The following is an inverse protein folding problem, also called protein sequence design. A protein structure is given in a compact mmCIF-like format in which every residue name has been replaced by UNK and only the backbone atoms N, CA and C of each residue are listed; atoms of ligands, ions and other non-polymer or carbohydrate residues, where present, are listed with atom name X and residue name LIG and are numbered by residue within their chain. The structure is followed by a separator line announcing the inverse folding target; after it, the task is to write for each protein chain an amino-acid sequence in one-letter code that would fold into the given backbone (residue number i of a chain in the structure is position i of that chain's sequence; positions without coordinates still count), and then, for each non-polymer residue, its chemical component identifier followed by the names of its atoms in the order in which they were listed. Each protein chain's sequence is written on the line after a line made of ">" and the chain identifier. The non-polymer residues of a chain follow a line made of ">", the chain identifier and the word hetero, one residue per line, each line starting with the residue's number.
data_IF_296287097626
#
_entry.id   IF_296287097626
#
_cell.length_a   1.000
_cell.length_b   1.000
_cell.length_c   1.000
_cell.angle_alpha   90.00
_cell.angle_beta   90.00
_cell.angle_gamma   90.00
#
_symmetry.space_group_name_H-M   'P 1'
#
loop_
_entity.id
_entity.type
_entity.pdbx_description
1 polymer ?
#
# COMPACT_ATOMS: atom_id res chain seq x y z
N UNK A 1 -14.75 2.69 13.23
CA UNK A 1 -15.09 1.75 11.78
C UNK A 1 -15.32 0.42 12.22
N UNK A 2 -16.21 -0.62 11.63
CA UNK A 2 -16.05 -2.22 12.13
C UNK A 2 -14.75 -2.84 11.54
N UNK A 3 -13.95 -3.41 11.52
CA UNK A 3 -12.75 -3.80 10.53
C UNK A 3 -13.48 -5.24 10.66
N UNK A 4 -14.24 -5.43 10.00
CA UNK A 4 -15.32 -6.79 10.19
C UNK A 4 -14.73 -7.79 8.83
N UNK A 5 -14.03 -7.10 7.68
CA UNK A 5 -13.95 -8.26 6.66
C UNK A 5 -12.20 -7.41 6.21
N UNK A 6 -11.12 -7.83 6.90
CA UNK A 6 -9.84 -7.52 6.73
C UNK A 6 -8.89 -8.68 6.51
N UNK A 7 -8.97 -9.57 5.15
CA UNK A 7 -7.72 -10.24 5.22
C UNK A 7 -6.30 -9.99 5.45
N UNK A 8 -5.96 -10.61 6.55
CA UNK A 8 -4.62 -10.12 7.12
C UNK A 8 -3.67 -11.25 6.97
N UNK A 9 -2.53 -11.60 6.13
CA UNK A 9 -2.11 -13.07 5.84
C UNK A 9 -0.48 -12.14 5.86
N UNK A 10 0.46 -12.70 6.94
CA UNK A 10 1.58 -12.21 6.92
C UNK A 10 2.73 -13.61 5.84
N UNK A 11 3.86 -12.84 5.23
CA UNK A 11 4.75 -13.40 5.09
C UNK A 11 6.09 -13.13 5.26
N UNK A 12 6.97 -14.40 4.92
CA UNK A 12 8.16 -14.36 4.77
C UNK A 12 8.82 -13.41 3.72
N UNK A 13 9.39 -12.83 3.68
CA UNK A 13 9.96 -11.60 2.32
C UNK A 13 11.07 -12.77 1.39
N UNK A 14 11.96 -13.63 1.96
CA UNK A 14 13.01 -14.62 1.33
C UNK A 14 11.74 -15.57 0.42
N UNK A 15 11.15 -16.14 1.37
CA UNK A 15 10.63 -17.59 1.00
C UNK A 15 9.32 -17.44 0.63
N UNK A 16 8.92 -16.50 0.94
CA UNK A 16 7.49 -16.42 0.16
C UNK A 16 6.17 -17.40 1.10
N UNK A 17 6.42 -17.96 2.29
CA UNK A 17 6.03 -18.68 3.22
C UNK A 17 5.22 -18.39 3.51
N UNK A 18 3.94 -18.50 3.57
CA UNK A 18 2.97 -17.88 4.69
C UNK A 18 3.57 -18.07 6.96
N UNK A 19 3.32 -17.11 6.88
CA UNK A 19 3.91 -16.69 8.24
C UNK A 19 2.70 -17.29 9.33
N UNK A 20 1.59 -16.11 8.96
CA UNK A 20 0.52 -16.36 9.70
C UNK A 20 -1.09 -15.63 8.70
N UNK A 21 -2.03 -16.31 9.07
CA UNK A 21 -3.51 -15.70 8.87
C UNK A 21 -3.82 -15.05 10.40
N UNK A 22 -3.44 -13.72 10.36
CA UNK A 22 -4.02 -12.84 11.63
C UNK A 22 -5.06 -12.47 11.37
N UNK A 23 -5.95 -12.29 12.57
CA UNK A 23 -7.74 -11.55 12.79
C UNK A 23 -7.12 -10.16 12.87
N UNK A 24 -8.79 -9.34 12.78
CA UNK A 24 -8.39 -7.80 11.94
C UNK A 24 -7.80 -7.46 13.73
N UNK A 25 -7.66 -8.05 14.65
CA UNK A 25 -6.92 -7.66 15.89
C UNK A 25 -5.40 -7.06 15.98
N UNK A 26 -4.78 -7.65 14.27
CA UNK A 26 -3.84 -7.28 14.31
C UNK A 26 -2.99 -5.58 13.46
N UNK A 27 -4.58 -5.60 13.32
CA UNK A 27 -4.65 -4.32 13.08
C UNK A 27 -3.90 -2.84 13.85
N UNK A 28 -4.37 -3.51 15.19
CA UNK A 28 -4.18 -2.40 16.29
C UNK A 28 -2.83 -2.33 16.16
N UNK A 29 -1.94 -3.18 16.08
CA UNK A 29 -0.51 -4.12 16.05
C UNK A 29 0.40 -2.75 15.71
N UNK A 30 1.50 -1.88 16.50
CA UNK A 30 2.22 -0.55 15.96
C UNK A 30 2.62 -1.31 14.38
N UNK A 31 3.26 -0.37 13.61
CA UNK A 31 3.70 -0.19 12.04
C UNK A 31 5.53 -0.75 12.62
N UNK A 32 5.70 -0.37 13.31
CA UNK A 32 6.97 -0.56 13.79
C UNK A 32 7.79 -2.17 14.38
N UNK A 33 5.97 -2.64 13.99
CA UNK A 33 6.68 -3.82 14.01
C UNK A 33 7.21 -4.90 12.68
N UNK A 34 7.36 -4.26 11.78
CA UNK A 34 8.14 -4.64 10.15
C UNK A 34 9.20 -3.94 10.53
N UNK A 35 9.55 -2.93 11.05
CA UNK A 35 11.34 -2.34 11.16
C UNK A 35 11.89 -3.41 12.30
N UNK A 36 11.30 -4.27 13.39
CA UNK A 36 11.69 -5.24 14.43
C UNK A 36 11.47 -6.79 13.62
N UNK A 37 10.82 -6.96 12.60
CA UNK A 37 10.50 -8.29 11.85
C UNK A 37 10.64 -7.74 10.34
N UNK A 38 11.88 -7.31 10.09
CA UNK A 38 11.95 -7.19 8.67
C UNK A 38 11.77 -7.84 7.56
N UNK A 39 12.27 -9.10 7.65
CA UNK A 39 11.83 -10.21 6.82
C UNK A 39 10.60 -10.28 6.83
N UNK A 40 10.00 -10.06 7.14
CA UNK A 40 7.99 -10.01 7.28
C UNK A 40 7.20 -8.98 6.33
N UNK A 41 6.27 -9.21 5.62
CA UNK A 41 5.25 -8.32 5.25
C UNK A 41 3.87 -8.84 5.19
N UNK A 42 2.94 -8.21 5.14
CA UNK A 42 1.57 -8.07 5.22
C UNK A 42 1.18 -8.08 4.35
N UNK A 43 0.19 -9.03 3.51
CA UNK A 43 -0.71 -8.66 2.34
C UNK A 43 -2.47 -8.28 3.40
N UNK A 44 -3.42 -7.32 2.81
CA UNK A 44 -4.17 -6.99 3.17
C UNK A 44 -5.25 -6.86 2.12
N UNK A 45 -6.47 -7.50 2.11
CA UNK A 45 -7.44 -7.77 1.24
C UNK A 45 -8.72 -7.48 1.65
N UNK A 46 -9.62 -6.23 1.48
CA UNK A 46 -11.00 -5.98 1.50
C UNK A 46 -12.22 -5.44 0.45
N UNK A 47 -13.46 -5.55 0.69
CA UNK A 47 -14.49 -5.05 -0.29
C UNK A 47 -13.95 -3.89 -0.30
N UNK A 48 -13.51 -3.07 0.53
CA UNK A 48 -13.18 -1.09 0.39
C UNK A 48 -12.30 -1.36 -0.44
N UNK A 49 -11.15 -1.96 -0.32
CA UNK A 49 -9.82 -2.21 -1.52
C UNK A 49 -10.42 -1.97 -3.11
N UNK A 50 -11.18 -3.04 -2.87
CA UNK A 50 -11.87 -3.51 -4.38
C UNK A 50 -12.52 -2.43 -4.75
N UNK A 51 -13.67 -2.02 -4.01
CA UNK A 51 -14.17 -0.41 -4.53
C UNK A 51 -12.99 0.63 -5.08
N UNK A 52 -12.30 0.93 -4.25
CA UNK A 52 -10.99 1.71 -4.59
C UNK A 52 -10.56 1.45 -6.11
N UNK A 53 -10.44 -0.27 -6.80
CA UNK A 53 -9.91 -0.78 -7.99
C UNK A 53 -8.39 -1.17 -7.44
N UNK A 54 -8.65 -2.00 -6.03
CA UNK A 54 -7.69 -2.41 -5.46
C UNK A 54 -7.71 -4.08 -5.41
N UNK A 55 -7.27 -5.05 -5.78
CA UNK A 55 -7.48 -6.03 -5.48
C UNK A 55 -6.67 -6.37 -4.02
N UNK A 56 -5.59 -6.25 -3.60
CA UNK A 56 -4.88 -5.97 -2.33
C UNK A 56 -3.76 -5.36 -2.73
N UNK A 57 -2.99 -4.93 -1.11
CA UNK A 57 -2.24 -4.33 -0.60
C UNK A 57 -1.24 -5.13 0.30
N UNK A 58 0.17 -4.93 0.04
CA UNK A 58 1.21 -5.68 0.61
C UNK A 58 1.94 -4.22 1.45
N UNK A 59 2.00 -4.61 2.91
CA UNK A 59 2.95 -3.22 3.64
C UNK A 59 4.08 -4.48 4.63
N UNK A 60 5.13 -3.37 4.12
CA UNK A 60 6.28 -3.73 4.60
C UNK A 60 7.24 -2.63 5.27
N UNK A 61 8.34 -2.50 5.80
CA UNK A 61 9.70 -2.11 5.86
C UNK A 61 11.00 -2.39 4.99
N UNK A 62 10.95 -1.74 4.07
CA UNK A 62 12.24 -1.84 3.08
C UNK A 62 13.40 -1.44 3.60
N UNK A 63 14.03 -2.63 4.19
CA UNK A 63 15.43 -2.23 5.17
C UNK A 63 16.50 -1.65 4.37
N UNK A 64 16.60 -1.49 2.84
CA UNK A 64 17.55 -1.47 1.57
C UNK A 64 17.17 0.53 1.84
N UNK A 65 16.25 0.74 1.98
CA UNK A 65 15.89 1.94 1.73
C UNK A 65 15.38 2.94 3.34
N UNK A 66 15.31 2.25 4.14
CA UNK A 66 15.25 2.42 5.46
C UNK A 66 13.61 3.05 5.74
N UNK A 67 12.78 2.51 5.15
CA UNK A 67 11.57 3.19 4.59
C UNK A 67 10.35 1.94 5.19
N UNK A 68 8.80 2.73 5.44
CA UNK A 68 7.61 1.78 5.16
C UNK A 68 7.50 1.58 3.93
N UNK A 69 6.81 0.59 3.04
CA UNK A 69 6.51 0.77 1.69
C UNK A 69 4.83 -0.26 1.62
N UNK A 70 4.40 0.56 1.03
CA UNK A 70 3.06 -0.23 0.43
C UNK A 70 3.24 -0.36 -1.02
N UNK A 71 2.95 -1.86 -1.71
CA UNK A 71 3.02 -2.27 -3.06
C UNK A 71 1.41 -2.95 -3.15
N UNK A 72 0.90 -2.48 -4.53
CA UNK A 72 -0.39 -3.14 -4.96
C UNK A 72 -0.84 -2.73 -6.29
N UNK A 73 -1.52 -3.34 -6.68
CA UNK A 73 -2.31 -3.05 -8.35
C UNK A 73 -3.33 -1.94 -8.01
N UNK A 74 -3.40 -1.63 -9.39
CA UNK A 74 -4.61 -0.79 -9.39
C UNK A 74 -5.24 -0.65 -10.73
N UNK A 75 -6.61 -1.26 -10.83
CA UNK A 75 -6.85 -1.43 -11.85
C UNK A 75 -8.00 -0.18 -13.09
N UNK A 76 -6.80 0.66 -13.38
CA UNK A 76 -7.13 2.14 -14.15
C UNK A 76 -6.74 2.12 -15.96
N UNK A 77 -7.38 2.42 -16.22
CA UNK A 77 -6.92 1.63 -17.47
C UNK A 77 -5.65 2.67 -18.26
N UNK A 78 -4.76 2.00 -18.53
CA UNK A 78 -3.68 2.91 -19.10
C UNK A 78 -3.51 4.05 -19.87
N UNK A 79 -4.66 4.78 -20.67
CA UNK A 79 -5.15 6.30 -20.73
C UNK A 79 -5.25 7.19 -19.58
N UNK A 80 -5.12 6.56 -18.24
CA UNK A 80 -5.01 7.93 -17.10
C UNK A 80 -3.26 8.02 -16.74
N UNK A 81 -2.57 7.43 -17.57
CA UNK A 81 -1.35 7.59 -16.86
C UNK A 81 -0.68 8.54 -16.49
N UNK A 82 -1.07 9.55 -17.28
CA UNK A 82 -0.86 11.26 -17.11
C UNK A 82 -1.66 11.87 -15.71
N UNK A 83 -2.39 11.42 -15.62
CA UNK A 83 -3.29 11.78 -13.93
C UNK A 83 -3.00 10.99 -12.93
N UNK A 84 -2.45 10.09 -12.87
CA UNK A 84 -1.60 9.08 -12.12
C UNK A 84 -0.59 9.74 -11.64
N UNK A 85 0.53 9.74 -13.11
CA UNK A 85 1.61 10.42 -12.98
C UNK A 85 1.51 12.10 -11.75
N UNK A 86 0.58 12.64 -12.11
CA UNK A 86 0.11 14.35 -11.93
C UNK A 86 0.13 14.02 -10.59
N UNK A 87 -0.99 13.21 -10.00
CA UNK A 87 -1.27 12.65 -8.36
C UNK A 87 -0.17 12.99 -7.80
N UNK A 88 0.40 11.78 -8.03
CA UNK A 88 1.61 10.98 -7.37
C UNK A 88 2.82 12.39 -7.39
N UNK A 89 3.02 13.07 -8.08
CA UNK A 89 3.73 14.04 -8.18
C UNK A 89 3.46 15.40 -7.36
N UNK A 90 2.12 15.14 -7.26
CA UNK A 90 1.46 16.59 -6.01
C UNK A 90 1.82 16.30 -4.81
N UNK A 91 1.87 14.87 -5.14
CA UNK A 91 1.24 14.43 -3.01
C UNK A 91 2.61 13.59 -2.22
N UNK A 92 3.98 13.75 -3.11
CA UNK A 92 5.11 12.87 -3.11
C UNK A 92 6.05 13.79 -2.89
N UNK A 93 7.04 13.70 -1.95
CA UNK A 93 8.21 14.40 -2.03
C UNK A 93 9.43 13.81 -2.93
N UNK A 94 9.22 14.46 -4.32
CA UNK A 94 10.23 13.91 -5.35
C UNK A 94 11.68 14.44 -5.26
N UNK A 95 12.21 15.16 -4.06
CA UNK A 95 13.90 15.42 -3.95
C UNK A 95 14.11 14.23 -2.98
N UNK A 96 13.85 13.46 -2.14
CA UNK A 96 14.13 12.66 -1.60
C UNK A 96 14.07 10.61 -1.88
N UNK A 97 12.99 10.58 -2.48
CA UNK A 97 12.73 9.26 -3.54
C UNK A 97 11.65 8.82 -4.33
N UNK A 98 11.47 8.60 -5.25
CA UNK A 98 10.68 8.30 -6.09
C UNK A 98 10.00 6.82 -5.69
N UNK A 99 8.76 6.98 -6.21
CA UNK A 99 7.67 5.73 -6.42
C UNK A 99 7.80 5.14 -7.56
N UNK A 100 7.56 3.93 -7.98
CA UNK A 100 7.42 3.09 -8.90
C UNK A 100 6.03 2.68 -9.33
N UNK A 101 6.25 3.09 -10.90
CA UNK A 101 5.03 2.86 -11.00
C UNK A 101 4.96 2.01 -12.89
N UNK A 102 4.62 1.02 -13.16
CA UNK A 102 4.54 0.25 -14.06
C UNK A 102 3.25 -0.15 -14.65
N UNK A 103 2.90 -0.29 -15.66
CA UNK A 103 1.49 -0.80 -16.46
C UNK A 103 1.92 -1.67 -16.89
N UNK A 104 1.25 -2.71 -16.31
CA UNK A 104 1.30 -4.22 -16.56
C UNK A 104 0.09 -4.72 -17.32
N UNK A 105 0.43 -4.86 -19.13
CA UNK A 105 -0.30 -4.97 -20.18
C UNK A 105 -1.00 -6.01 -20.18
N UNK A 106 -0.70 -7.32 -19.62
CA UNK A 106 -1.72 -8.95 -19.33
C UNK A 106 -2.43 -8.81 -18.65
N UNK A 107 -2.24 -8.09 -17.31
CA UNK A 107 -3.28 -8.06 -16.47
C UNK A 107 -4.16 -6.72 -16.39
N UNK A 108 -4.01 -5.70 -17.00
CA UNK A 108 -4.30 -4.47 -17.28
C UNK A 108 -4.40 -3.42 -15.99
N UNK A 109 -3.59 -3.55 -15.05
CA UNK A 109 -3.31 -3.08 -13.93
C UNK A 109 -2.00 -2.52 -14.07
N UNK A 110 -2.09 -0.71 -13.17
CA UNK A 110 -0.76 -0.18 -12.86
C UNK A 110 -0.05 -0.85 -11.29
N UNK A 111 1.26 -1.58 -11.54
CA UNK A 111 1.62 -2.07 -10.59
C UNK A 111 2.58 -0.80 -10.03
N UNK A 112 2.51 -0.47 -8.40
CA UNK A 112 2.89 0.92 -7.62
C UNK A 112 3.91 0.45 -6.79
N UNK A 113 4.39 1.12 -6.26
CA UNK A 113 5.56 0.63 -4.96
C UNK A 113 5.80 2.15 -4.68
N UNK A 114 5.36 1.99 -3.41
CA UNK A 114 4.87 3.34 -3.15
C UNK A 114 5.80 3.73 -1.22
N UNK A 115 6.69 3.86 -1.28
CA UNK A 115 7.37 4.52 -0.21
C UNK A 115 6.92 5.91 0.60
N UNK A 116 6.33 5.35 1.94
CA UNK A 116 5.10 6.03 2.58
C UNK A 116 5.93 7.40 3.37
N UNK A 117 6.83 7.20 3.49
CA UNK A 117 7.79 8.05 4.81
C UNK A 117 7.46 9.50 3.86
N UNK A 118 7.84 9.21 2.47
CA UNK A 118 7.78 10.66 2.10
C UNK A 118 6.08 11.47 1.20
N UNK A 119 5.35 10.48 1.61
CA UNK A 119 3.78 11.40 1.55
C UNK A 119 3.86 11.87 2.49
N UNK A 120 3.11 13.10 2.43
CA UNK A 120 2.52 14.01 3.11
C UNK A 120 1.55 13.09 4.49
N UNK A 121 1.52 13.56 5.66
CA UNK A 121 0.67 12.99 6.75
C UNK A 121 0.51 11.68 6.95
N UNK A 122 1.94 10.84 6.39
CA UNK A 122 2.12 9.25 6.71
C UNK A 122 3.28 9.79 7.98
N UNK A 123 2.95 8.44 8.99
CA UNK A 123 3.62 8.90 10.75
C UNK A 123 4.22 7.10 10.65
N UNK A 124 5.51 7.03 10.69
CA UNK A 124 5.70 5.82 11.28
C UNK A 124 5.26 5.49 13.12
N UNK A 125 4.10 5.87 13.76
CA UNK A 125 3.72 5.80 15.01
C UNK A 125 2.31 5.13 14.75
N UNK A 126 2.32 5.13 13.08
CA UNK A 126 0.90 4.23 13.15
C UNK A 126 0.99 2.94 13.67
N UNK A 127 -0.29 2.42 13.52
CA UNK A 127 -0.83 1.12 13.91
C UNK A 127 -1.12 0.55 12.39
N UNK A 128 -0.90 -0.48 12.37
CA UNK A 128 -1.06 -1.04 10.83
C UNK A 128 -2.23 -0.81 9.93
N UNK A 129 -3.49 -0.62 11.38
CA UNK A 129 -4.68 -0.61 10.60
C UNK A 129 -4.33 1.13 10.13
N UNK A 130 -4.04 1.76 10.93
CA UNK A 130 -3.94 3.69 10.54
C UNK A 130 -3.80 3.62 9.59
N UNK A 131 -1.83 3.08 8.99
CA UNK A 131 -1.31 2.94 7.52
C UNK A 131 -2.38 2.17 6.50
N UNK A 132 -3.04 1.14 6.84
CA UNK A 132 -4.36 0.66 5.96
C UNK A 132 -5.19 1.89 5.63
N UNK A 133 -5.54 2.46 6.80
CA UNK A 133 -7.09 3.71 6.62
C UNK A 133 -6.15 4.90 5.70
N UNK A 134 -5.23 5.19 5.94
CA UNK A 134 -3.95 6.02 5.56
C UNK A 134 -4.46 5.83 3.33
N UNK A 135 -3.60 4.57 3.47
CA UNK A 135 -3.49 4.26 1.99
C UNK A 135 -4.77 4.01 1.43
N UNK A 136 -5.63 3.62 1.94
CA UNK A 136 -7.34 3.69 1.57
C UNK A 136 -8.11 4.74 0.96
N UNK A 137 -7.60 6.41 1.67
CA UNK A 137 -7.74 7.35 1.26
C UNK A 137 -6.96 8.13 0.61
N UNK A 138 -5.98 7.82 0.08
CA UNK A 138 -4.90 8.19 -0.47
C UNK A 138 -4.99 7.93 -1.83
N UNK A 139 -5.54 6.31 -1.81
CA UNK A 139 -5.87 5.39 -3.25
C UNK A 139 -6.88 6.40 -4.05
N UNK A 140 -8.16 6.15 -2.75
CA UNK A 140 -9.20 6.86 -3.04
C UNK A 140 -9.19 8.38 -3.87
N UNK A 141 -8.43 9.43 -3.23
CA UNK A 141 -8.41 9.84 -3.35
C UNK A 141 -7.29 10.44 -5.47
N UNK A 142 -6.63 9.12 -5.41
CA UNK A 142 -5.97 8.90 -6.40
C UNK A 142 -6.99 8.60 -7.82
N UNK A 143 -7.59 7.66 -7.43
CA UNK A 143 -8.84 7.12 -8.33
C UNK A 143 -9.90 8.00 -8.72
N UNK A 144 -10.13 9.22 -7.83
CA UNK A 144 -11.03 9.96 -7.75
C UNK A 144 -10.53 11.27 -8.86
N UNK A 145 -8.95 11.52 -9.03
CA UNK A 145 -8.43 12.38 -9.55
C UNK A 145 -8.38 11.48 -11.01
N UNK A 146 -8.37 10.48 -11.65
CA UNK A 146 -8.48 9.80 -12.76
C UNK A 146 -9.46 10.47 -13.33
N UNK A 147 -10.58 11.54 -12.82
CA UNK A 147 -11.72 11.51 -12.85
C UNK A 147 -12.69 10.08 -13.58
N UNK A 148 -12.61 9.15 -12.75
CA UNK A 148 -13.84 7.89 -12.82
C UNK A 148 -14.45 8.07 -12.13
#
# INVERSE_FOLDING_TARGET
>A
MSNQNVVCERYDKETEELVSKDSSEFLNTPLSHFKEKKNEYVYLESDDLEAIKVDGLVLEYDEVFDVYTAMFGLAIQKKFASKIEAYLKEHYNDEKMNYSLMFSGDEGLWEINLPLDYIHQFSENFTIGEAYQFLQTFISSLVEATGN
#
